data_IF_592421505678
#
_entry.id   IF_592421505678
#
_cell.length_a   1.000
_cell.length_b   1.000
_cell.length_c   1.000
_cell.angle_alpha   90.00
_cell.angle_beta   90.00
_cell.angle_gamma   90.00
#
_symmetry.space_group_name_H-M   'P 1'
#
loop_
_entity.id
_entity.type
_entity.pdbx_description
1 polymer ?
#
# COMPACT_ATOMS: atom_id res chain seq x y z
N UNK A 1 13.39 -22.58 -13.71
CA UNK A 1 12.29 -22.82 -14.49
C UNK A 1 11.76 -21.29 -13.74
N UNK A 2 10.94 -20.56 -14.94
CA UNK A 2 10.03 -19.09 -14.84
C UNK A 2 8.49 -19.54 -15.05
N UNK A 3 8.07 -19.28 -13.65
CA UNK A 3 6.37 -19.77 -13.69
C UNK A 3 5.61 -18.20 -13.69
N UNK A 4 4.38 -17.69 -14.46
CA UNK A 4 3.98 -16.89 -14.45
C UNK A 4 2.75 -16.95 -13.41
N UNK A 5 3.04 -15.89 -12.90
CA UNK A 5 2.54 -15.92 -11.03
C UNK A 5 1.25 -14.64 -10.82
N UNK A 6 1.17 -14.17 -11.89
CA UNK A 6 0.46 -12.70 -12.16
C UNK A 6 0.54 -12.02 -13.27
N UNK A 7 -0.71 -11.21 -13.64
CA UNK A 7 -1.36 -10.70 -14.84
C UNK A 7 -1.36 -8.88 -13.96
N UNK A 8 -0.89 -7.57 -14.14
CA UNK A 8 -1.14 -6.43 -13.93
C UNK A 8 -1.06 -5.56 -14.62
N UNK A 9 -1.97 -4.49 -14.69
CA UNK A 9 -2.26 -3.30 -15.77
C UNK A 9 -0.93 -2.78 -15.59
N UNK A 10 0.62 -2.94 -15.31
CA UNK A 10 1.46 -2.85 -15.64
C UNK A 10 2.23 -3.57 -16.25
N UNK A 11 2.22 -4.69 -16.01
CA UNK A 11 2.94 -5.94 -16.76
C UNK A 11 2.62 -7.07 -16.63
N UNK A 12 3.89 -8.70 -16.93
CA UNK A 12 3.63 -9.62 -16.15
C UNK A 12 4.71 -9.66 -15.10
N UNK A 13 4.01 -10.78 -14.12
CA UNK A 13 4.87 -11.05 -13.05
C UNK A 13 5.29 -12.25 -13.09
N UNK A 14 6.81 -12.90 -13.65
CA UNK A 14 7.58 -14.08 -13.19
C UNK A 14 8.14 -14.52 -12.54
N UNK A 15 7.50 -15.85 -11.68
CA UNK A 15 9.08 -16.32 -10.45
C UNK A 15 10.16 -16.63 -11.20
N UNK A 16 11.40 -16.76 -10.69
CA UNK A 16 12.03 -17.46 -10.85
C UNK A 16 13.09 -18.45 -9.59
N UNK A 17 12.52 -19.42 -10.11
CA UNK A 17 12.62 -20.30 -9.19
C UNK A 17 14.30 -20.82 -8.69
N UNK A 18 15.17 -20.23 -9.09
CA UNK A 18 16.64 -20.27 -9.20
C UNK A 18 16.82 -19.54 -8.40
N UNK A 19 16.84 -18.29 -8.52
CA UNK A 19 17.10 -17.34 -7.35
C UNK A 19 16.18 -16.50 -6.31
N UNK A 20 14.89 -17.35 -6.56
CA UNK A 20 13.73 -17.05 -5.17
C UNK A 20 13.39 -15.73 -5.71
N UNK A 21 13.43 -14.84 -6.65
CA UNK A 21 12.53 -13.68 -7.03
C UNK A 21 11.76 -14.10 -7.98
N UNK A 22 11.02 -12.21 -8.13
CA UNK A 22 9.83 -12.10 -9.03
C UNK A 22 10.97 -11.19 -10.31
N UNK A 23 10.50 -11.42 -11.29
CA UNK A 23 10.65 -10.42 -12.38
C UNK A 23 9.32 -9.55 -13.20
N UNK A 24 9.57 -8.49 -13.11
CA UNK A 24 8.21 -7.78 -13.12
C UNK A 24 8.69 -7.21 -15.17
N UNK A 25 8.22 -7.57 -16.16
CA UNK A 25 8.76 -7.42 -17.36
C UNK A 25 6.65 -6.30 -18.26
N UNK A 26 7.09 -5.97 -19.17
CA UNK A 26 6.47 -4.84 -19.79
C UNK A 26 5.91 -6.50 -20.68
N UNK A 27 4.39 -6.13 -21.07
CA UNK A 27 3.15 -7.24 -21.44
C UNK A 27 2.76 -6.07 -22.97
N UNK A 28 3.77 -5.88 -24.00
CA UNK A 28 4.35 -5.06 -24.84
C UNK A 28 4.58 -4.10 -24.45
N UNK A 29 4.24 -2.32 -25.90
CA UNK A 29 5.03 -1.05 -25.42
C UNK A 29 4.44 -0.44 -24.85
N UNK A 30 3.12 -0.66 -24.77
CA UNK A 30 2.54 0.28 -23.73
C UNK A 30 2.55 0.41 -22.11
N UNK A 31 2.93 -0.89 -22.09
CA UNK A 31 3.39 -1.45 -20.89
C UNK A 31 5.12 -0.40 -20.23
N UNK A 32 6.04 -0.32 -21.05
CA UNK A 32 7.44 -0.41 -21.26
C UNK A 32 7.81 1.14 -19.91
N UNK A 33 6.76 1.81 -20.58
CA UNK A 33 7.05 3.36 -19.68
C UNK A 33 6.72 3.05 -18.20
N UNK A 34 6.05 2.58 -17.70
CA UNK A 34 5.63 2.05 -16.39
C UNK A 34 6.69 0.94 -15.69
N UNK A 35 6.89 0.38 -16.41
CA UNK A 35 7.92 -0.52 -15.71
C UNK A 35 9.29 0.14 -15.99
N UNK A 36 9.12 1.37 -16.74
CA UNK A 36 10.75 2.01 -16.61
C UNK A 36 10.42 3.90 -15.59
N UNK A 37 9.17 3.85 -15.28
CA UNK A 37 8.89 4.37 -13.75
C UNK A 37 9.34 4.06 -12.74
N UNK A 38 8.54 2.64 -12.26
CA UNK A 38 8.61 1.98 -11.56
C UNK A 38 10.06 1.29 -11.04
N UNK A 39 11.43 1.42 -12.35
CA UNK A 39 12.62 0.86 -11.84
C UNK A 39 13.04 2.39 -11.33
N UNK A 40 12.92 3.90 -12.16
CA UNK A 40 13.38 4.82 -11.41
C UNK A 40 12.99 5.11 -9.92
N UNK A 41 11.89 4.59 -9.55
CA UNK A 41 11.04 4.51 -7.96
C UNK A 41 12.14 3.79 -7.29
N UNK A 42 12.92 2.82 -7.65
CA UNK A 42 12.80 1.79 -6.96
C UNK A 42 14.47 1.52 -7.16
N UNK A 43 15.44 2.69 -7.76
CA UNK A 43 16.14 2.99 -8.08
C UNK A 43 16.74 4.11 -7.00
N UNK A 44 15.92 4.64 -6.82
CA UNK A 44 15.86 6.22 -5.59
C UNK A 44 15.47 5.31 -4.40
N UNK A 45 14.99 4.51 -4.11
CA UNK A 45 14.57 3.86 -2.84
C UNK A 45 16.04 3.51 -2.46
N UNK A 46 16.72 2.37 -3.02
CA UNK A 46 18.13 2.01 -2.97
C UNK A 46 19.05 3.27 -2.99
N UNK A 47 19.16 4.16 -3.81
CA UNK A 47 19.49 5.80 -3.23
C UNK A 47 19.81 6.14 -2.16
N UNK A 48 18.16 5.68 -1.28
CA UNK A 48 17.75 6.15 0.27
C UNK A 48 18.31 5.01 1.31
N UNK A 49 19.05 4.18 0.64
CA UNK A 49 19.16 2.86 1.92
C UNK A 49 18.39 2.15 2.13
N UNK A 50 16.81 1.99 0.90
CA UNK A 50 15.93 1.19 0.99
C UNK A 50 15.18 1.01 2.15
N UNK A 51 14.27 0.24 2.39
CA UNK A 51 13.39 -0.04 3.83
C UNK A 51 12.89 -1.27 3.51
N UNK A 52 12.56 -1.71 5.02
CA UNK A 52 12.09 -3.16 5.24
C UNK A 52 10.55 -3.65 4.98
N UNK A 53 9.99 -2.53 4.88
CA UNK A 53 8.27 -2.58 4.58
C UNK A 53 8.04 -2.74 2.95
N UNK A 54 9.52 -2.23 1.80
CA UNK A 54 9.51 -2.55 0.39
C UNK A 54 10.20 -3.91 -0.02
N UNK A 55 9.24 -3.88 -1.15
CA UNK A 55 10.63 -5.30 -1.69
C UNK A 55 11.62 -4.62 -2.09
N UNK A 56 12.55 -5.96 -2.22
CA UNK A 56 13.76 -5.90 -2.50
C UNK A 56 13.63 -5.23 -4.09
N UNK A 57 14.91 -4.56 -4.38
CA UNK A 57 15.34 -4.51 -5.68
C UNK A 57 16.50 -4.92 -5.84
N UNK A 58 16.76 -5.98 -7.15
CA UNK A 58 17.76 -6.77 -7.50
C UNK A 58 19.05 -6.12 -8.55
N UNK A 59 17.80 -5.20 -8.78
CA UNK A 59 18.33 -4.19 -10.59
C UNK A 59 17.50 -4.59 -11.26
N UNK A 60 17.48 -4.34 -12.62
CA UNK A 60 17.12 -4.37 -14.14
C UNK A 60 17.50 -5.87 -14.71
N UNK A 61 16.60 -6.77 -15.40
CA UNK A 61 16.22 -7.48 -15.67
C UNK A 61 15.64 -7.79 -17.35
N UNK A 62 16.19 -7.81 -18.44
CA UNK A 62 15.87 -7.63 -19.94
C UNK A 62 15.57 -6.29 -19.61
N UNK A 63 14.30 -6.50 -20.13
CA UNK A 63 13.26 -5.02 -20.42
C UNK A 63 12.36 -4.67 -18.86
N UNK A 64 12.85 -5.34 -18.45
CA UNK A 64 12.41 -5.41 -16.59
C UNK A 64 13.04 -5.33 -15.72
N UNK A 65 12.58 -5.67 -14.26
CA UNK A 65 13.15 -5.44 -12.96
C UNK A 65 12.90 -6.68 -12.22
N UNK A 66 13.62 -6.91 -11.66
CA UNK A 66 13.78 -8.18 -10.64
C UNK A 66 13.90 -7.85 -9.00
N UNK A 67 12.93 -8.20 -8.46
CA UNK A 67 12.08 -7.64 -7.06
C UNK A 67 12.52 -9.29 -6.21
N UNK A 68 12.13 -8.83 -4.42
CA UNK A 68 12.08 -10.22 -3.98
C UNK A 68 10.57 -10.90 -4.07
N UNK A 69 10.96 -11.96 -4.01
CA UNK A 69 9.68 -12.63 -3.64
C UNK A 69 8.41 -12.48 -2.80
N UNK A 70 7.43 -12.01 -2.55
CA UNK A 70 6.91 -12.20 -1.33
C UNK A 70 5.77 -13.52 -1.41
N UNK A 71 6.46 -14.47 -0.55
CA UNK A 71 5.89 -15.41 -0.81
C UNK A 71 4.08 -16.13 -0.56
N UNK A 72 3.36 -14.74 0.04
CA UNK A 72 2.50 -15.03 0.92
C UNK A 72 1.69 -13.72 0.06
N UNK A 73 1.71 -13.39 -0.93
CA UNK A 73 1.19 -12.19 -1.69
C UNK A 73 0.57 -10.96 -1.08
N UNK A 74 -0.46 -10.70 -1.51
CA UNK A 74 -1.13 -9.35 -1.01
C UNK A 74 -1.59 -9.69 0.53
N UNK A 75 -1.85 -8.60 1.48
CA UNK A 75 -2.43 -8.63 2.79
C UNK A 75 -4.10 -9.53 2.60
N UNK A 76 -4.75 -8.60 1.39
CA UNK A 76 -5.99 -9.08 1.07
C UNK A 76 -6.15 -10.72 0.92
N UNK A 77 -5.62 -10.87 0.03
CA UNK A 77 -5.36 -12.69 -0.96
C UNK A 77 -4.97 -13.42 0.67
N UNK A 78 -3.86 -12.86 1.15
CA UNK A 78 -3.85 -14.07 2.58
C UNK A 78 -4.74 -13.77 3.45
N UNK A 79 -5.81 -12.50 3.96
CA UNK A 79 -7.07 -12.79 4.86
C UNK A 79 -8.28 -13.65 3.89
N UNK A 80 -7.95 -13.33 2.94
CA UNK A 80 -9.23 -14.05 2.08
C UNK A 80 -8.74 -15.74 2.56
N UNK A 81 -7.91 -16.22 2.92
CA UNK A 81 -7.64 -17.51 2.96
C UNK A 81 -7.33 -17.72 5.02
N UNK A 82 -6.81 -16.93 4.74
CA UNK A 82 -5.79 -16.98 6.07
C UNK A 82 -6.63 -16.18 7.26
N UNK A 83 -6.79 -17.08 8.82
CA UNK A 83 -7.13 -16.16 10.27
C UNK A 83 -5.57 -14.79 10.86
N UNK A 84 -6.10 -13.43 10.34
CA UNK A 84 -5.19 -12.53 11.61
C UNK A 84 -5.85 -11.91 12.73
N UNK A 85 -4.74 -12.38 14.04
CA UNK A 85 -5.37 -11.80 14.82
C UNK A 85 -5.22 -10.24 14.92
N UNK A 86 -6.13 -9.21 15.72
CA UNK A 86 -6.15 -7.68 16.03
C UNK A 86 -4.45 -7.53 15.96
N UNK A 87 -3.86 -8.20 16.61
CA UNK A 87 -2.56 -7.67 17.13
C UNK A 87 -1.47 -7.72 15.86
N UNK A 88 -1.47 -8.88 15.11
CA UNK A 88 -1.04 -8.81 13.63
C UNK A 88 -1.52 -7.85 13.04
N UNK A 89 -2.78 -7.24 12.89
CA UNK A 89 -3.49 -6.42 11.58
C UNK A 89 -2.94 -5.34 12.08
N UNK A 90 -2.44 -4.27 13.78
CA UNK A 90 -2.30 -3.43 13.92
C UNK A 90 -0.66 -3.54 13.35
N UNK A 91 -0.11 -4.55 13.67
CA UNK A 91 1.83 -4.48 13.05
C UNK A 91 1.74 -4.20 12.25
N UNK A 92 0.70 -4.72 10.58
CA UNK A 92 0.85 -4.67 9.43
C UNK A 92 0.64 -2.99 8.87
N UNK A 93 -0.35 -2.60 10.05
CA UNK A 93 -0.59 -1.26 9.75
C UNK A 93 0.72 0.26 10.35
N UNK A 94 1.18 -0.44 11.29
CA UNK A 94 2.31 -0.15 11.53
C UNK A 94 3.65 -0.05 10.61
N UNK A 95 3.86 -1.23 10.04
CA UNK A 95 4.50 -0.93 8.95
C UNK A 95 4.48 -0.85 8.09
N UNK A 96 3.08 -0.91 7.35
CA UNK A 96 2.73 0.38 6.32
C UNK A 96 2.77 1.64 6.44
N UNK A 97 2.45 2.20 7.42
CA UNK A 97 2.54 3.62 7.54
C UNK A 97 4.49 4.01 7.42
N UNK A 98 5.14 3.11 8.20
CA UNK A 98 6.91 3.37 7.89
C UNK A 98 6.95 3.61 6.75
N UNK A 99 6.33 2.56 5.89
CA UNK A 99 6.75 2.08 5.01
C UNK A 99 6.86 3.59 3.77
N UNK A 100 5.56 3.91 3.94
CA UNK A 100 4.88 4.96 3.12
C UNK A 100 5.69 6.30 3.73
N UNK A 101 6.29 6.74 4.94
CA UNK A 101 6.80 7.47 5.21
C UNK A 101 8.03 7.75 4.45
N UNK A 102 8.74 6.56 4.69
CA UNK A 102 10.00 6.14 3.35
C UNK A 102 9.78 6.69 2.04
N UNK A 103 8.72 6.00 1.58
CA UNK A 103 8.23 6.78 -0.28
C UNK A 103 8.14 8.04 -0.12
N UNK A 104 8.01 8.82 0.84
CA UNK A 104 7.34 10.16 1.00
C UNK A 104 8.75 10.74 0.85
N UNK A 105 9.60 10.43 1.99
CA UNK A 105 11.03 10.85 2.35
C UNK A 105 11.90 11.06 0.77
N UNK A 106 11.34 9.78 0.16
CA UNK A 106 11.97 10.08 -1.42
C UNK A 106 11.22 10.36 -1.96
N UNK A 107 10.75 11.69 -2.19
CA UNK A 107 9.64 12.08 -2.81
C UNK A 107 9.06 11.63 -4.24
N UNK A 108 8.64 10.31 -3.16
CA UNK A 108 7.70 10.02 -4.22
C UNK A 108 6.33 9.39 -3.77
N UNK A 109 5.36 9.59 -4.88
CA UNK A 109 4.04 9.40 -4.47
C UNK A 109 3.69 8.39 -4.64
N UNK A 110 3.05 7.16 -3.75
CA UNK A 110 2.40 5.65 -4.32
C UNK A 110 1.14 5.96 -5.37
N UNK A 111 0.29 6.91 -5.44
CA UNK A 111 -0.58 6.92 -6.54
C UNK A 111 -1.78 6.01 -6.81
N UNK A 112 -1.04 4.53 -6.13
CA UNK A 112 -2.05 3.06 -6.15
C UNK A 112 -2.25 2.70 -4.85
N UNK A 113 -2.69 3.38 -4.04
CA UNK A 113 -2.84 3.13 -2.39
C UNK A 113 -4.42 2.30 -2.83
N UNK A 114 -5.02 2.15 -3.56
CA UNK A 114 -6.16 1.73 -3.66
C UNK A 114 -7.05 1.30 -2.12
N UNK A 115 -8.46 1.85 -2.14
CA UNK A 115 -9.68 1.13 -3.18
C UNK A 115 -10.47 2.73 -3.46
N UNK A 116 -9.80 3.23 -4.47
CA UNK A 116 -10.19 4.47 -5.55
C UNK A 116 -9.57 5.21 -6.17
N UNK A 117 -8.58 5.74 -5.81
CA UNK A 117 -7.55 7.14 -6.72
C UNK A 117 -8.08 8.49 -5.77
N UNK A 118 -7.27 8.31 -4.55
CA UNK A 118 -6.96 9.48 -3.73
C UNK A 118 -5.54 10.75 -5.03
N UNK A 119 -6.87 11.57 -5.57
CA UNK A 119 -6.31 13.25 -5.81
C UNK A 119 -5.67 13.89 -4.88
N UNK A 120 -4.19 14.29 -5.24
CA UNK A 120 -3.34 14.84 -4.25
C UNK A 120 -2.96 16.44 -4.35
N UNK A 121 -3.65 16.92 -2.49
CA UNK A 121 -3.38 18.71 -2.84
C UNK A 121 -2.25 18.61 -2.25
N UNK A 122 -1.44 20.13 -2.64
CA UNK A 122 0.14 20.49 -2.42
C UNK A 122 0.59 19.92 -0.62
N UNK A 123 -0.24 19.72 0.47
CA UNK A 123 -0.01 19.08 1.25
C UNK A 123 0.67 17.40 1.63
N UNK A 124 0.22 17.00 0.50
CA UNK A 124 0.34 15.31 0.69
C UNK A 124 -0.82 14.57 1.78
N UNK A 125 -2.17 15.14 2.01
CA UNK A 125 -3.37 14.73 2.59
C UNK A 125 -3.61 13.40 2.04
N UNK A 126 -3.95 12.84 0.86
CA UNK A 126 -3.79 11.89 0.19
C UNK A 126 -3.52 10.38 0.63
N UNK A 127 -2.19 10.38 0.96
CA UNK A 127 -1.69 9.40 1.24
C UNK A 127 -2.24 8.93 2.48
N UNK A 128 -2.20 9.77 3.16
CA UNK A 128 -2.50 9.53 4.46
C UNK A 128 -4.35 9.17 4.66
N UNK A 129 -5.38 9.75 3.65
CA UNK A 129 -6.74 9.25 3.69
C UNK A 129 -6.77 7.39 3.21
N UNK A 130 -6.21 7.53 1.94
CA UNK A 130 -5.28 6.01 1.47
C UNK A 130 -5.05 5.26 3.01
N UNK A 131 -3.67 5.63 3.38
CA UNK A 131 -3.42 5.20 5.03
C UNK A 131 -4.96 4.92 5.93
N UNK A 132 -5.63 5.77 5.97
CA UNK A 132 -6.43 5.72 7.09
C UNK A 132 -7.70 4.43 6.44
N UNK A 133 -7.51 4.46 4.95
CA UNK A 133 -8.71 3.95 4.63
C UNK A 133 -8.22 1.85 4.09
N UNK A 134 -7.32 2.09 3.88
CA UNK A 134 -6.51 1.01 3.87
C UNK A 134 -6.45 0.15 5.63
N UNK A 135 -6.34 1.21 6.90
CA UNK A 135 -6.20 0.45 7.97
C UNK A 135 -7.62 0.04 8.26
N UNK A 136 -8.94 0.93 7.72
CA UNK A 136 -10.16 0.25 7.47
C UNK A 136 -10.43 -1.07 7.48
N UNK A 137 -9.90 -1.54 5.63
CA UNK A 137 -10.05 -2.69 5.36
C UNK A 137 -9.33 -3.56 6.09
N UNK A 138 -8.26 -3.26 6.64
CA UNK A 138 -7.80 -4.71 7.67
C UNK A 138 -8.71 -5.15 8.97
N UNK A 139 -9.15 -3.69 9.63
CA UNK A 139 -9.60 -3.98 10.42
C UNK A 139 -11.18 -4.69 10.23
N UNK A 140 -11.36 -4.32 9.37
CA UNK A 140 -13.10 -4.77 8.96
C UNK A 140 -13.16 -6.03 7.99
N UNK A 141 -11.89 -6.33 7.58
CA UNK A 141 -12.12 -7.01 6.14
C UNK A 141 -12.99 -6.63 4.93
N UNK A 142 -13.48 -5.42 5.01
CA UNK A 142 -14.64 -5.29 3.74
C UNK A 142 -13.74 -3.30 3.36
N UNK A 143 -13.96 -2.82 2.37
CA UNK A 143 -13.50 -1.64 2.15
C UNK A 143 -14.53 -0.73 2.96
N UNK A 144 -13.77 0.49 3.09
CA UNK A 144 -14.87 1.62 3.28
C UNK A 144 -16.24 1.83 2.08
N UNK A 145 -17.54 1.48 2.63
CA UNK A 145 -18.83 1.70 2.15
C UNK A 145 -18.96 0.81 0.98
N UNK A 146 -18.20 -0.36 1.37
CA UNK A 146 -18.62 -2.00 0.41
C UNK A 146 -20.34 -1.93 0.04
N UNK A 147 -20.14 -2.38 -0.85
CA UNK A 147 -21.34 -2.02 -1.65
C UNK A 147 -22.06 -0.59 -2.48
N UNK A 148 -21.63 0.16 -2.29
CA UNK A 148 -22.15 1.65 -2.69
C UNK A 148 -21.09 2.05 -3.68
N UNK A 149 -21.79 2.59 -4.88
CA UNK A 149 -21.12 3.66 -6.10
C UNK A 149 -19.95 4.30 -5.41
N UNK A 150 -19.17 4.57 -6.27
CA UNK A 150 -18.13 5.26 -6.73
C UNK A 150 -18.40 6.76 -6.39
N UNK A 151 -19.47 7.52 -7.02
CA UNK A 151 -20.23 8.75 -6.80
C UNK A 151 -20.70 8.60 -5.62
N UNK A 152 -21.16 7.83 -5.18
CA UNK A 152 -22.05 8.04 -4.11
C UNK A 152 -21.08 8.07 -3.03
N UNK A 153 -19.85 7.41 -3.00
CA UNK A 153 -18.77 7.53 -1.93
C UNK A 153 -17.77 8.59 -2.14
N UNK A 154 -18.11 9.21 -3.63
CA UNK A 154 -17.39 10.37 -3.84
C UNK A 154 -18.24 11.49 -2.65
N UNK A 155 -19.34 11.42 -2.85
CA UNK A 155 -20.48 12.75 -2.36
C UNK A 155 -20.35 12.36 -0.33
N UNK A 156 -20.35 11.44 -0.19
CA UNK A 156 -20.21 11.13 0.63
C UNK A 156 -18.90 12.02 2.21
N UNK A 157 -17.87 11.52 1.43
CA UNK A 157 -16.03 12.00 1.61
C UNK A 157 -16.47 13.33 1.01
N UNK A 158 -16.91 14.52 0.43
CA UNK A 158 -17.16 15.50 0.04
C UNK A 158 -17.51 16.45 1.10
N UNK A 159 -18.69 15.36 1.76
CA UNK A 159 -19.75 16.37 2.95
C UNK A 159 -18.62 16.02 4.65
N UNK A 160 -17.69 15.16 4.47
CA UNK A 160 -17.08 14.53 5.21
C UNK A 160 -17.95 13.25 6.20
N UNK A 161 -18.66 13.27 5.77
CA UNK A 161 -19.19 11.71 6.38
C UNK A 161 -18.40 10.56 5.78
N UNK A 162 -18.27 9.68 6.72
CA UNK A 162 -16.74 8.80 6.83
C UNK A 162 -18.21 7.36 7.20
N UNK A 163 -17.36 6.05 7.09
CA UNK A 163 -17.94 5.19 7.98
C UNK A 163 -17.58 4.70 9.26
N UNK A 164 -18.30 4.29 9.94
CA UNK A 164 -18.50 4.05 11.63
C UNK A 164 -17.29 3.47 12.16
N UNK A 165 -16.53 3.69 12.82
CA UNK A 165 -15.06 3.36 13.29
C UNK A 165 -15.21 3.54 14.74
N UNK A 166 -16.38 3.49 15.59
CA UNK A 166 -16.26 3.58 17.12
C UNK A 166 -16.19 2.14 17.87
N UNK A 167 -16.66 1.32 17.54
CA UNK A 167 -16.39 0.17 17.40
C UNK A 167 -14.94 -0.90 17.43
N UNK A 168 -14.55 0.04 16.29
CA UNK A 168 -12.81 -0.30 16.15
C UNK A 168 -11.36 -0.12 17.39
N UNK A 169 -12.19 0.83 18.54
CA UNK A 169 -11.64 1.11 19.44
C UNK A 169 -10.63 2.06 18.66
N UNK A 170 -9.47 2.08 19.20
CA UNK A 170 -8.23 2.86 19.50
C UNK A 170 -7.73 3.05 17.41
N UNK A 171 -8.06 2.15 16.79
CA UNK A 171 -7.78 1.84 14.93
C UNK A 171 -8.94 2.88 14.86
N UNK A 172 -9.93 2.88 15.41
CA UNK A 172 -11.01 3.97 14.50
C UNK A 172 -10.27 5.03 14.90
N UNK A 173 -9.90 5.49 16.28
CA UNK A 173 -9.62 7.21 16.48
C UNK A 173 -8.60 7.23 15.02
N UNK A 174 -7.64 6.78 14.98
CA UNK A 174 -6.74 6.81 14.01
C UNK A 174 -6.98 7.06 12.87
N UNK A 175 -7.95 5.48 12.04
CA UNK A 175 -8.46 5.91 10.73
C UNK A 175 -9.44 7.37 10.51
N UNK A 176 -10.17 7.66 11.86
CA UNK A 176 -11.10 8.65 11.74
C UNK A 176 -10.53 10.08 11.28
N UNK A 177 -9.01 10.29 12.34
CA UNK A 177 -8.36 11.10 11.96
C UNK A 177 -7.37 11.43 10.95
N UNK A 178 -6.99 10.02 9.85
CA UNK A 178 -6.53 10.25 8.39
C UNK A 178 -7.63 10.66 7.77
N UNK A 179 -9.01 10.47 7.85
CA UNK A 179 -9.92 11.01 6.85
C UNK A 179 -10.15 12.19 7.00
N UNK A 180 -9.79 13.29 8.05
CA UNK A 180 -9.99 14.26 8.59
C UNK A 180 -9.36 14.87 8.51
N UNK A 181 -7.68 14.14 7.99
CA UNK A 181 -6.85 15.44 7.58
C UNK A 181 -5.95 15.63 9.05
N UNK A 182 -6.17 15.46 10.17
CA UNK A 182 -5.84 15.25 11.20
C UNK A 182 -4.32 15.35 11.76
N UNK A 183 -3.69 13.91 10.48
CA UNK A 183 -2.13 13.72 11.27
C UNK A 183 -1.62 14.64 10.05
N UNK A 184 -0.20 14.30 10.34
CA UNK A 184 1.13 14.97 9.45
C UNK A 184 1.54 12.94 9.65
N UNK A 185 2.52 12.49 8.56
CA UNK A 185 2.63 11.41 8.63
C UNK A 185 3.56 10.40 9.91
N UNK A 186 4.35 11.71 10.26
CA UNK A 186 5.15 10.96 11.34
C UNK A 186 4.39 10.79 12.80
N UNK A 187 3.11 11.74 12.95
CA UNK A 187 2.22 11.80 13.89
C UNK A 187 1.41 10.31 14.23
N UNK A 188 1.12 9.96 12.90
CA UNK A 188 0.20 8.32 12.66
C UNK A 188 1.22 7.15 12.90
N UNK A 189 2.41 7.30 12.72
CA UNK A 189 3.43 6.31 12.93
C UNK A 189 3.42 6.18 14.27
N UNK A 190 3.89 7.15 14.70
CA UNK A 190 3.51 7.65 16.71
C UNK A 190 2.61 6.46 17.05
N UNK A 191 1.33 7.05 16.82
CA UNK A 191 0.27 6.66 17.62
C UNK A 191 -0.42 5.65 17.24
N UNK A 192 0.34 4.93 16.29
CA UNK A 192 0.19 3.27 15.75
C UNK A 192 0.85 2.82 16.90
N UNK A 193 2.20 2.85 16.86
CA UNK A 193 3.64 2.71 17.51
C UNK A 193 3.31 2.32 19.45
N UNK A 194 2.53 3.52 20.24
CA UNK A 194 2.10 3.49 21.15
C UNK A 194 1.46 1.96 21.61
N UNK A 195 -0.05 1.88 20.81
CA UNK A 195 -0.21 0.40 20.77
C UNK A 195 -0.06 -1.18 20.83
N UNK A 196 1.10 -1.18 19.98
CA UNK A 196 1.61 -2.14 19.23
C UNK A 196 2.81 -2.95 20.43
N UNK A 197 3.29 -2.20 21.65
CA UNK A 197 3.68 -2.54 22.70
C UNK A 197 2.53 -2.51 24.10
N UNK A 198 1.76 -2.66 23.93
CA UNK A 198 0.94 -2.30 25.52
C UNK A 198 -0.34 -3.64 25.15
#
# INVERSE_FOLDING_TARGET
>A
MKDLVAYGNSGMVLLDRDTDTVIKTPHGEHTREAVTRERQIYERFVERGGHKGILCYHGTFESGIRLEYASHGNVRSYLDDHWANEKTKVRWAVQLAEALEFVHRCGVIHGDVNGFNVLLDKHLDADIFALGSTIYELMTESRPYAGLTEKVIFEKYSKGEFPETESLGFAGSIIKKCWQGEYKECKVVDDLKVQSWT
#
